data_IF_471671859027
#
_entry.id   IF_471671859027
#
_cell.length_a   1.000
_cell.length_b   1.000
_cell.length_c   1.000
_cell.angle_alpha   90.00
_cell.angle_beta   90.00
_cell.angle_gamma   90.00
#
_symmetry.space_group_name_H-M   'P 1'
#
loop_
_entity.id
_entity.type
_entity.pdbx_description
1 polymer ?
#
# COMPACT_ATOMS: atom_id res chain seq x y z
N UNK A 1 5.44 -19.43 10.02
CA UNK A 1 5.35 -18.08 9.03
C UNK A 1 4.24 -17.84 10.04
N UNK A 2 4.19 -16.36 10.39
CA UNK A 2 3.09 -15.56 11.03
C UNK A 2 3.07 -14.46 10.65
N UNK A 3 1.90 -13.68 10.88
CA UNK A 3 1.65 -12.56 10.16
C UNK A 3 1.65 -11.70 11.79
N UNK A 4 2.64 -10.23 11.81
CA UNK A 4 2.21 -9.57 13.18
C UNK A 4 2.14 -8.03 12.61
N UNK A 5 0.63 -7.74 13.52
CA UNK A 5 0.20 -6.68 12.79
C UNK A 5 0.15 -5.83 14.01
N UNK A 6 0.10 -4.62 14.17
CA UNK A 6 0.34 -2.91 14.57
C UNK A 6 0.17 -1.77 13.90
N UNK A 7 -0.16 -0.92 15.19
CA UNK A 7 -0.64 0.45 14.06
C UNK A 7 -0.23 1.80 14.94
N UNK A 8 0.89 2.57 14.67
CA UNK A 8 1.62 3.37 15.33
C UNK A 8 0.28 4.50 14.96
N UNK A 9 -0.03 5.22 15.79
CA UNK A 9 -1.69 6.59 16.00
C UNK A 9 -0.53 8.00 15.89
N UNK A 10 -0.91 8.58 15.35
CA UNK A 10 -0.17 10.08 15.69
C UNK A 10 -1.11 11.11 16.15
N UNK A 11 -0.75 11.92 17.35
CA UNK A 11 -1.20 13.32 17.28
C UNK A 11 -0.87 14.20 16.68
N UNK A 12 -1.92 15.01 16.26
CA UNK A 12 -1.47 16.57 15.85
C UNK A 12 0.12 17.18 16.24
N UNK A 13 0.74 17.48 14.71
CA UNK A 13 1.94 17.98 15.73
C UNK A 13 3.09 17.07 15.74
N UNK A 14 3.03 16.17 16.10
CA UNK A 14 3.85 15.06 16.53
C UNK A 14 4.87 14.62 14.90
N UNK A 15 4.30 14.84 13.39
CA UNK A 15 5.33 14.65 12.53
C UNK A 15 4.22 15.30 11.58
N UNK A 16 4.98 16.49 10.95
CA UNK A 16 4.74 16.94 10.20
C UNK A 16 4.31 16.51 8.52
N UNK A 17 4.59 15.42 8.12
CA UNK A 17 4.33 14.35 6.93
C UNK A 17 2.93 13.82 7.53
N UNK A 18 2.79 13.14 8.44
CA UNK A 18 1.48 12.73 8.89
C UNK A 18 0.70 14.28 9.52
N UNK A 19 0.98 14.83 9.66
CA UNK A 19 -0.63 16.48 9.62
C UNK A 19 -1.45 16.67 8.50
N UNK A 20 -0.20 16.08 7.28
CA UNK A 20 -0.89 16.17 5.77
C UNK A 20 -1.79 15.34 5.85
N UNK A 21 -1.46 13.88 6.36
CA UNK A 21 -2.60 13.08 6.09
C UNK A 21 -3.87 13.20 7.19
N UNK A 22 -3.77 13.45 8.21
CA UNK A 22 -4.79 14.10 8.88
C UNK A 22 -5.20 15.21 8.37
N UNK A 23 -4.53 16.43 7.85
CA UNK A 23 -5.37 17.69 7.27
C UNK A 23 -6.27 16.87 6.02
N UNK A 24 -5.66 16.06 5.12
CA UNK A 24 -6.35 15.69 3.88
C UNK A 24 -6.62 14.18 3.89
N UNK A 25 -8.14 13.44 4.55
CA UNK A 25 -8.26 12.26 4.46
C UNK A 25 -8.21 11.36 2.96
N UNK A 26 -8.19 12.20 1.90
CA UNK A 26 -8.46 11.61 0.82
C UNK A 26 -6.77 10.68 0.61
N UNK A 27 -6.25 11.03 1.39
CA UNK A 27 -4.68 10.59 1.21
C UNK A 27 -4.49 9.39 1.58
N UNK A 28 -3.94 8.18 0.96
CA UNK A 28 -3.74 7.02 1.49
C UNK A 28 -2.02 6.80 0.83
N UNK A 29 -1.31 6.26 1.66
CA UNK A 29 0.06 5.60 1.07
C UNK A 29 0.29 4.48 2.01
N UNK A 30 0.95 3.47 0.87
CA UNK A 30 1.23 2.32 1.16
C UNK A 30 2.96 1.57 0.63
N UNK A 31 3.56 1.43 0.98
CA UNK A 31 4.69 0.68 1.02
C UNK A 31 4.75 -0.62 -0.45
N UNK A 32 5.30 -0.51 -1.06
CA UNK A 32 5.19 -1.20 -2.45
C UNK A 32 5.95 -1.96 -1.93
N UNK A 33 7.62 -1.94 -2.11
CA UNK A 33 8.49 -2.57 -0.96
C UNK A 33 9.36 -1.88 -0.35
N UNK A 34 9.93 -2.48 0.78
CA UNK A 34 11.00 -2.22 1.51
C UNK A 34 12.21 -2.90 1.77
N UNK A 35 13.45 -2.84 1.77
CA UNK A 35 14.50 -3.90 1.90
C UNK A 35 15.40 -2.32 2.78
N UNK A 36 15.66 -3.59 3.89
CA UNK A 36 15.92 -2.88 5.09
C UNK A 36 17.61 -4.19 6.05
N UNK A 37 18.45 -3.07 6.09
CA UNK A 37 19.46 -4.11 6.60
C UNK A 37 20.07 -3.41 7.90
N UNK A 38 20.65 -3.28 9.06
CA UNK A 38 20.68 -2.59 10.47
C UNK A 38 21.68 -1.26 9.63
N UNK A 39 21.73 -1.05 8.78
CA UNK A 39 22.75 0.28 8.09
C UNK A 39 22.37 0.48 7.14
N UNK A 40 21.16 0.09 6.45
CA UNK A 40 20.07 1.11 5.42
C UNK A 40 19.08 0.70 4.68
N UNK A 41 17.84 1.62 4.96
CA UNK A 41 16.72 0.95 4.37
C UNK A 41 16.54 2.07 3.04
N UNK A 42 16.16 1.10 1.94
CA UNK A 42 15.27 1.44 0.67
C UNK A 42 14.14 0.90 0.78
N UNK A 43 13.44 2.27 0.04
CA UNK A 43 11.92 2.06 0.07
C UNK A 43 11.34 2.46 -1.43
N UNK A 44 10.15 1.73 -1.79
CA UNK A 44 9.23 2.21 -2.66
C UNK A 44 7.95 2.43 -2.28
N UNK A 45 7.12 3.54 -2.26
CA UNK A 45 5.92 3.49 -1.67
C UNK A 45 5.32 4.33 -2.35
N UNK A 46 3.67 4.15 -2.48
CA UNK A 46 2.64 4.50 -3.33
C UNK A 46 2.18 5.59 -2.73
N UNK A 47 2.07 6.44 -3.24
CA UNK A 47 0.79 7.55 -2.50
C UNK A 47 -0.37 8.25 -3.72
N UNK A 48 -1.39 8.18 -3.10
CA UNK A 48 -2.64 8.02 -3.96
C UNK A 48 -3.57 9.38 -3.24
N UNK A 49 -4.29 10.28 -3.85
CA UNK A 49 -5.70 11.36 -3.49
C UNK A 49 -6.07 12.18 -4.45
N UNK A 50 -6.67 13.22 -3.91
CA UNK A 50 -7.08 14.23 -4.41
C UNK A 50 -5.25 14.98 -4.81
N UNK A 51 -5.82 15.94 -5.86
CA UNK A 51 -4.79 16.96 -6.83
C UNK A 51 -3.95 17.60 -5.72
N UNK A 52 -4.74 18.17 -5.18
CA UNK A 52 -4.59 19.48 -4.27
C UNK A 52 -3.98 18.72 -2.78
N UNK A 53 -4.51 17.64 -2.26
CA UNK A 53 -3.59 17.08 -1.66
C UNK A 53 -2.20 16.68 -1.84
N UNK A 54 -2.07 15.63 -2.93
CA UNK A 54 -0.71 15.74 -2.94
C UNK A 54 0.30 17.03 -3.81
N UNK A 55 -0.38 17.58 -3.91
CA UNK A 55 0.57 19.12 -4.27
C UNK A 55 1.32 19.38 -2.86
N UNK A 56 0.37 19.31 -1.42
CA UNK A 56 0.63 19.47 -0.28
C UNK A 56 1.76 18.55 0.38
N UNK A 57 1.27 17.23 -0.04
CA UNK A 57 2.57 16.60 0.17
C UNK A 57 4.01 16.67 -0.40
N UNK A 58 3.80 16.72 -2.06
CA UNK A 58 4.64 17.07 -2.44
C UNK A 58 5.91 17.78 -2.04
N UNK A 59 4.76 19.11 -1.64
CA UNK A 59 5.79 20.57 -0.80
C UNK A 59 6.32 19.91 0.75
N UNK A 60 5.69 19.16 1.50
CA UNK A 60 5.76 18.90 2.48
C UNK A 60 6.47 17.85 2.53
N UNK A 61 6.93 17.16 1.54
CA UNK A 61 8.21 16.01 1.47
C UNK A 61 9.11 16.54 1.10
N UNK A 62 9.34 17.94 0.34
CA UNK A 62 10.82 18.66 -0.50
C UNK A 62 11.56 19.31 1.04
N UNK A 63 10.60 19.44 1.94
CA UNK A 63 11.23 20.56 2.76
C UNK A 63 10.59 19.77 4.27
N UNK A 64 11.06 18.59 4.53
CA UNK A 64 10.62 17.56 5.71
C UNK A 64 12.10 17.94 6.62
N UNK A 65 11.60 18.59 7.81
CA UNK A 65 12.46 19.05 8.45
C UNK A 65 13.22 18.09 9.73
N UNK A 66 12.71 16.66 9.82
CA UNK A 66 13.27 15.40 10.39
C UNK A 66 13.63 14.35 9.56
N UNK A 67 14.13 13.51 9.88
CA UNK A 67 14.21 12.38 9.55
C UNK A 67 13.03 11.62 9.09
N UNK A 68 12.41 11.37 8.19
CA UNK A 68 11.57 10.73 7.86
C UNK A 68 11.41 8.85 8.11
N UNK A 69 12.58 8.84 8.90
CA UNK A 69 12.99 7.45 8.95
C UNK A 69 12.28 6.68 10.18
N UNK A 70 10.74 6.52 10.15
CA UNK A 70 9.67 6.27 11.02
C UNK A 70 8.51 6.52 10.47
N UNK A 71 8.52 7.98 10.38
CA UNK A 71 7.16 8.88 11.05
C UNK A 71 7.32 8.74 12.39
N UNK A 72 8.37 9.42 13.10
CA UNK A 72 8.42 9.53 14.65
C UNK A 72 9.05 8.83 15.65
N UNK A 73 10.07 7.58 15.31
CA UNK A 73 11.06 7.29 16.75
C UNK A 73 12.22 7.68 16.32
N UNK A 74 12.83 8.95 15.24
CA UNK A 74 14.00 8.98 15.04
C UNK A 74 14.44 10.30 15.58
N UNK A 75 15.23 10.85 16.55
CA UNK A 75 15.96 12.62 16.83
C UNK A 75 17.20 11.97 16.14
N UNK A 76 17.53 11.48 14.85
CA UNK A 76 18.91 11.03 14.04
C UNK A 76 18.99 12.59 12.96
N UNK A 77 19.58 13.20 12.76
CA UNK A 77 20.19 14.06 11.24
C UNK A 77 19.50 13.54 10.06
N UNK A 78 18.63 14.23 9.32
CA UNK A 78 17.96 13.85 8.20
C UNK A 78 19.24 13.27 6.99
N UNK A 79 19.26 11.69 6.82
CA UNK A 79 19.93 11.57 5.83
C UNK A 79 19.29 10.35 5.19
N UNK A 80 18.07 11.23 4.83
CA UNK A 80 17.11 10.96 4.11
C UNK A 80 17.40 11.31 2.83
N UNK A 81 16.98 10.66 1.29
CA UNK A 81 17.12 11.24 0.28
C UNK A 81 15.85 10.33 -1.01
N UNK A 82 15.23 11.46 -1.88
CA UNK A 82 14.16 10.36 -2.17
C UNK A 82 13.98 11.32 -3.87
N UNK A 83 13.32 10.14 -4.41
CA UNK A 83 12.77 10.50 -6.05
C UNK A 83 11.69 10.33 -6.20
N UNK A 84 11.26 10.92 -6.64
CA UNK A 84 9.57 10.71 -7.34
C UNK A 84 9.83 10.54 -8.48
N UNK A 85 9.95 8.76 -8.37
CA UNK A 85 9.71 7.99 -10.04
C UNK A 85 8.66 7.76 -11.05
N UNK A 86 7.40 8.43 -10.20
CA UNK A 86 6.00 8.39 -11.09
C UNK A 86 5.53 9.18 -10.69
N UNK A 87 4.88 10.14 -11.64
CA UNK A 87 3.94 11.01 -11.30
C UNK A 87 2.51 11.53 -12.17
N UNK A 88 1.37 10.88 -11.75
CA UNK A 88 0.02 11.15 -12.14
C UNK A 88 -1.17 11.92 -11.38
N UNK A 89 -2.07 12.16 -12.12
CA UNK A 89 -2.53 13.18 -11.31
C UNK A 89 -3.74 13.14 -10.02
N UNK A 90 -3.10 11.80 -9.86
CA UNK A 90 -4.08 11.52 -7.98
C UNK A 90 -3.38 10.00 -7.81
N UNK A 91 -1.83 9.60 -8.01
CA UNK A 91 -0.71 9.25 -8.21
C UNK A 91 0.59 10.02 -7.68
N UNK A 92 1.36 9.34 -6.58
CA UNK A 92 2.82 9.20 -6.75
C UNK A 92 3.50 8.16 -6.49
N UNK A 93 4.27 7.44 -7.21
CA UNK A 93 5.79 6.21 -6.98
C UNK A 93 6.64 7.33 -6.15
N UNK A 94 7.52 7.33 -5.21
CA UNK A 94 8.07 7.75 -4.30
C UNK A 94 9.18 6.45 -3.80
N UNK A 95 10.58 6.84 -3.85
CA UNK A 95 11.45 6.05 -3.90
C UNK A 95 11.90 6.76 -2.67
N UNK A 96 13.14 6.06 -1.68
CA UNK A 96 13.32 6.63 -1.07
C UNK A 96 14.54 5.88 0.00
N UNK A 97 15.32 6.52 0.45
CA UNK A 97 16.84 5.57 1.03
C UNK A 97 17.08 6.62 2.56
N UNK A 98 17.69 5.85 3.15
CA UNK A 98 17.89 6.46 4.53
C UNK A 98 19.29 5.45 5.09
N UNK A 99 20.29 5.95 5.91
CA UNK A 99 20.63 5.11 6.95
C UNK A 99 20.56 4.94 8.53
N UNK A 100 20.44 3.78 8.64
CA UNK A 100 20.02 3.48 9.73
C UNK A 100 20.58 3.14 10.71
N UNK A 101 21.79 3.05 11.12
CA UNK A 101 23.40 2.75 12.02
C UNK A 101 23.52 4.34 12.33
N UNK A 102 23.30 5.02 12.18
CA UNK A 102 23.58 6.79 13.19
C UNK A 102 22.58 7.14 13.94
N UNK A 103 21.66 5.92 14.65
CA UNK A 103 20.44 5.70 15.66
C UNK A 103 19.64 5.55 15.08
N UNK A 104 19.24 6.11 14.13
CA UNK A 104 17.43 5.53 13.74
C UNK A 104 16.76 4.14 14.27
N UNK A 105 15.85 4.34 14.41
CA UNK A 105 15.32 2.93 14.87
C UNK A 105 14.27 2.19 14.32
N UNK A 106 14.62 2.48 12.50
CA UNK A 106 13.41 1.95 11.90
C UNK A 106 12.31 1.04 11.74
N UNK A 107 10.92 0.85 11.81
CA UNK A 107 10.30 -0.49 12.27
C UNK A 107 11.02 -1.64 10.97
N UNK A 108 11.47 -1.59 9.83
CA UNK A 108 12.17 -2.25 8.88
C UNK A 108 13.85 -2.57 9.73
N UNK A 109 14.26 -1.58 10.12
CA UNK A 109 15.48 -1.69 11.24
C UNK A 109 15.48 -2.30 12.48
N UNK A 110 14.19 -2.59 13.45
CA UNK A 110 13.99 -3.34 14.01
C UNK A 110 13.59 -4.50 13.76
N UNK A 111 12.90 -5.11 12.86
CA UNK A 111 12.76 -6.05 12.37
C UNK A 111 14.40 -6.49 11.51
N UNK A 112 14.99 -6.13 10.80
CA UNK A 112 16.41 -6.50 10.31
C UNK A 112 17.13 -6.81 11.52
N UNK A 113 17.19 -6.09 12.75
CA UNK A 113 18.23 -6.54 13.63
C UNK A 113 17.81 -7.86 14.63
N UNK A 114 16.23 -7.98 14.62
CA UNK A 114 15.75 -8.98 15.46
C UNK A 114 15.16 -10.37 14.32
N UNK A 115 15.06 -9.86 12.90
CA UNK A 115 14.98 -11.18 12.12
C UNK A 115 16.43 -11.04 11.25
N UNK A 116 16.71 -12.00 11.64
CA UNK A 116 17.98 -12.67 10.56
C UNK A 116 18.19 -13.02 9.57
N UNK A 117 16.72 -13.98 9.49
CA UNK A 117 16.59 -14.87 8.02
C UNK A 117 15.85 -13.80 7.43
N UNK A 118 15.74 -12.19 7.62
CA UNK A 118 14.57 -11.46 7.09
C UNK A 118 13.34 -11.58 7.20
N UNK A 119 12.18 -10.77 7.23
CA UNK A 119 10.99 -10.10 7.09
C UNK A 119 10.34 -9.51 5.75
N UNK A 120 9.26 -10.09 5.56
CA UNK A 120 8.44 -9.08 4.71
C UNK A 120 7.64 -8.37 5.30
N UNK A 121 7.53 -7.08 5.17
CA UNK A 121 7.30 -6.17 5.56
C UNK A 121 6.00 -5.07 4.52
N UNK A 122 4.98 -5.04 5.19
CA UNK A 122 3.66 -3.77 3.96
C UNK A 122 3.79 -3.05 5.66
N UNK A 123 3.53 -1.91 4.97
CA UNK A 123 3.45 -1.11 5.60
C UNK A 123 1.81 0.19 4.96
N UNK A 124 1.24 0.86 5.67
CA UNK A 124 -0.16 1.32 5.28
C UNK A 124 -0.83 2.64 6.11
N UNK A 125 -1.19 3.60 5.37
CA UNK A 125 -1.08 5.01 6.22
C UNK A 125 -2.08 5.57 5.62
N UNK A 126 -3.06 6.06 6.61
CA UNK A 126 -4.05 6.87 6.53
C UNK A 126 -4.87 7.38 7.89
N UNK A 127 -5.29 9.29 7.18
CA UNK A 127 -5.17 9.78 8.27
C UNK A 127 -4.12 9.92 9.34
N UNK A 128 -4.41 9.67 10.35
CA UNK A 128 -3.72 9.78 11.92
C UNK A 128 -3.07 7.91 11.80
N UNK A 129 -3.53 7.43 11.25
CA UNK A 129 -2.72 6.30 11.51
C UNK A 129 -1.85 5.84 10.80
N UNK A 130 -0.79 4.35 10.85
CA UNK A 130 0.44 4.33 10.20
C UNK A 130 0.25 2.76 10.98
N UNK A 131 -0.09 1.68 10.07
CA UNK A 131 -0.40 0.44 9.98
C UNK A 131 0.62 -0.32 9.45
N UNK A 132 1.06 -1.49 10.09
CA UNK A 132 2.29 -2.24 9.69
C UNK A 132 1.71 -3.83 9.87
N UNK A 133 2.14 -4.67 9.02
CA UNK A 133 2.67 -5.60 8.85
C UNK A 133 3.62 -6.18 8.91
N UNK A 134 4.21 -7.24 9.79
CA UNK A 134 5.38 -8.09 9.35
C UNK A 134 4.73 -9.58 9.08
N UNK A 135 5.68 -9.74 8.21
CA UNK A 135 5.50 -12.14 8.05
C UNK A 135 7.00 -12.22 7.98
N UNK A 136 6.85 -12.78 9.99
CA UNK A 136 8.25 -13.79 9.53
C UNK A 136 8.50 -15.57 10.39
N UNK A 137 9.20 -15.85 10.66
CA UNK A 137 9.50 -17.22 10.88
C UNK A 137 9.56 -17.54 12.41
N UNK A 138 9.97 -16.18 13.03
CA UNK A 138 10.22 -16.05 14.35
C UNK A 138 8.85 -15.57 15.34
N UNK A 139 8.59 -16.05 15.92
CA UNK A 139 7.67 -15.63 16.89
C UNK A 139 8.22 -14.92 18.45
N UNK A 140 9.23 -14.52 19.14
CA UNK A 140 10.42 -14.70 19.60
C UNK A 140 10.70 -13.41 19.62
N UNK A 141 11.29 -13.06 18.06
CA UNK A 141 11.85 -11.71 17.66
C UNK A 141 11.41 -10.54 17.68
N UNK A 142 9.82 -11.28 17.56
CA UNK A 142 8.67 -9.92 17.46
C UNK A 142 8.19 -9.07 18.43
N UNK A 143 8.40 -9.91 19.44
CA UNK A 143 7.95 -9.76 21.13
C UNK A 143 8.91 -8.15 21.44
N UNK A 144 10.18 -8.35 21.29
CA UNK A 144 11.53 -7.90 20.86
C UNK A 144 11.30 -6.64 20.51
N UNK A 145 11.00 -6.78 19.19
CA UNK A 145 10.39 -5.54 18.18
C UNK A 145 9.53 -4.75 18.92
N UNK A 146 8.60 -5.08 19.08
CA UNK A 146 7.71 -4.72 20.22
C UNK A 146 7.55 -3.75 21.41
N UNK A 147 8.32 -4.26 22.27
CA UNK A 147 8.91 -4.22 23.27
C UNK A 147 10.11 -2.59 22.87
N UNK A 148 10.70 -2.89 21.60
CA UNK A 148 12.33 -2.00 21.24
C UNK A 148 11.08 -0.53 20.89
N UNK A 149 9.73 -0.69 20.16
CA UNK A 149 8.87 0.11 19.08
C UNK A 149 8.73 1.14 20.84
N UNK A 150 7.96 0.52 21.52
CA UNK A 150 7.14 0.68 22.34
C UNK A 150 7.95 1.64 23.51
N UNK A 151 9.23 1.18 23.74
CA UNK A 151 10.31 2.05 24.61
C UNK A 151 10.70 3.50 23.54
N UNK A 152 11.05 3.16 22.54
CA UNK A 152 11.45 4.50 21.61
C UNK A 152 10.18 5.36 21.18
N UNK A 153 8.97 5.17 21.29
CA UNK A 153 8.04 6.09 21.02
C UNK A 153 8.06 7.50 21.08
N UNK A 154 7.88 8.37 20.41
CA UNK A 154 8.19 9.70 20.98
C UNK A 154 7.04 10.40 21.41
N UNK A 155 6.94 11.15 21.83
CA UNK A 155 5.72 12.21 22.64
C UNK A 155 4.76 12.23 21.30
N UNK A 156 3.36 12.00 21.31
CA UNK A 156 2.62 12.20 20.15
C UNK A 156 2.42 11.09 19.44
N UNK A 157 3.30 10.03 19.79
CA UNK A 157 2.75 8.42 19.06
C UNK A 157 2.45 7.36 20.10
N UNK A 158 1.43 7.00 19.44
CA UNK A 158 1.04 5.60 20.25
C UNK A 158 0.98 4.27 19.71
N UNK A 159 1.23 3.15 20.28
CA UNK A 159 1.34 1.80 20.10
C UNK A 159 -0.03 0.96 20.47
N UNK A 160 -0.46 0.63 19.37
CA UNK A 160 -1.67 -0.45 19.55
C UNK A 160 -1.81 -1.36 18.63
N UNK A 161 -1.62 -2.42 19.66
CA UNK A 161 -1.39 -4.57 19.07
C UNK A 161 -2.43 -4.66 18.58
N UNK A 162 -3.08 -5.07 17.01
CA UNK A 162 -3.95 -5.73 16.65
C UNK A 162 -4.02 -6.98 16.62
N UNK A 163 -3.03 -8.16 16.36
CA UNK A 163 -3.12 -9.66 16.05
C UNK A 163 -1.56 -9.91 15.79
N UNK A 164 -2.03 -10.73 16.19
CA UNK A 164 -0.74 -12.44 15.91
C UNK A 164 -1.82 -13.10 15.06
N UNK A 165 -1.85 -13.60 13.62
CA UNK A 165 -2.70 -13.92 12.78
C UNK A 165 -1.79 -15.24 11.74
N UNK A 166 -2.20 -16.01 11.73
CA UNK A 166 -1.73 -17.12 10.47
C UNK A 166 -1.22 -16.29 9.32
N UNK A 167 -0.32 -17.25 8.41
CA UNK A 167 -0.30 -16.77 7.21
C UNK A 167 -0.95 -15.99 6.11
N UNK A 168 -2.13 -16.71 6.19
CA UNK A 168 -3.22 -16.82 5.29
C UNK A 168 -4.00 -15.24 5.49
N UNK A 169 -3.77 -14.18 6.01
CA UNK A 169 -4.37 -13.35 6.39
C UNK A 169 -3.60 -12.18 5.99
N UNK A 170 -2.09 -11.99 4.96
CA UNK A 170 -1.59 -11.21 4.36
C UNK A 170 -1.92 -10.89 3.59
N UNK A 171 -2.35 -9.19 3.48
CA UNK A 171 -2.95 -9.10 2.08
C UNK A 171 -2.24 -8.81 0.77
N UNK A 172 -2.58 -9.78 -0.27
CA UNK A 172 -2.47 -9.74 -1.85
C UNK A 172 -3.16 -8.73 -2.55
N UNK A 173 -2.20 -7.66 -3.07
CA UNK A 173 -2.62 -6.98 -3.43
C UNK A 173 -2.93 -7.24 -5.14
N UNK A 174 -1.79 -8.36 -5.39
CA UNK A 174 -1.92 -9.05 -6.80
C UNK A 174 -3.02 -9.99 -6.62
N UNK A 175 -3.44 -10.43 -5.72
CA UNK A 175 -5.52 -10.97 -5.39
C UNK A 175 -5.93 -10.46 -5.44
N UNK A 176 -6.08 -9.09 -5.20
CA UNK A 176 -7.47 -8.54 -5.48
C UNK A 176 -7.33 -7.69 -6.56
N UNK A 177 -6.60 -8.00 -7.17
CA UNK A 177 -6.10 -7.70 -8.70
C UNK A 177 -6.46 -8.60 -10.14
N UNK A 178 -6.28 -9.78 -9.15
CA UNK A 178 -6.08 -11.30 -10.00
C UNK A 178 -7.07 -11.86 -9.74
N UNK A 179 -8.15 -11.43 -8.75
CA UNK A 179 -9.54 -12.00 -8.83
C UNK A 179 -10.28 -11.99 -9.94
N UNK A 180 -9.97 -11.13 -11.12
CA UNK A 180 -10.51 -11.34 -11.96
C UNK A 180 -9.91 -12.34 -12.84
N UNK A 181 -11.20 -13.32 -13.11
CA UNK A 181 -10.77 -14.27 -14.25
C UNK A 181 -9.94 -14.05 -15.23
N UNK A 182 -9.15 -14.58 -15.93
CA UNK A 182 -7.95 -14.64 -16.60
C UNK A 182 -8.79 -14.17 -18.62
N UNK A 183 -10.60 -14.72 -18.15
CA UNK A 183 -10.67 -14.22 -19.75
C UNK A 183 -11.72 -12.68 -19.69
N UNK A 184 -11.91 -12.71 -18.38
CA UNK A 184 -12.57 -11.11 -18.07
C UNK A 184 -11.29 -10.44 -17.74
N UNK A 185 -10.05 -10.23 -17.44
CA UNK A 185 -9.19 -9.80 -17.59
C UNK A 185 -8.52 -9.33 -19.26
N UNK A 186 -8.36 -10.48 -20.01
CA UNK A 186 -8.06 -10.34 -21.22
C UNK A 186 -8.92 -9.84 -21.86
N UNK A 187 -10.17 -9.43 -22.11
CA UNK A 187 -11.05 -8.57 -22.51
C UNK A 187 -11.14 -7.40 -21.91
N UNK A 188 -10.85 -6.76 -20.67
CA UNK A 188 -10.27 -5.29 -20.32
C UNK A 188 -9.28 -4.72 -20.81
N UNK A 189 -7.98 -6.08 -21.25
CA UNK A 189 -6.71 -5.54 -21.77
C UNK A 189 -7.16 -5.19 -23.24
N UNK A 190 -8.14 -6.10 -23.78
CA UNK A 190 -8.37 -5.88 -25.28
C UNK A 190 -9.27 -4.51 -25.52
N UNK A 191 -9.86 -3.77 -24.75
CA UNK A 191 -10.54 -2.79 -24.33
C UNK A 191 -9.47 -1.34 -24.25
N UNK A 192 -8.89 -1.72 -23.86
CA UNK A 192 -7.99 -0.70 -23.65
C UNK A 192 -6.75 -0.20 -24.52
N UNK A 193 -6.26 -1.55 -24.98
CA UNK A 193 -5.52 -1.52 -26.30
C UNK A 193 -6.04 -1.37 -27.49
N UNK A 194 -7.40 -1.42 -27.75
CA UNK A 194 -7.95 -0.80 -28.76
C UNK A 194 -8.84 0.07 -28.64
N UNK A 195 -8.56 0.77 -27.27
CA UNK A 195 -9.18 2.31 -27.35
C UNK A 195 -10.60 2.68 -27.44
N UNK A 196 -11.26 1.19 -26.16
CA UNK A 196 -12.81 1.23 -26.40
C UNK A 196 -12.74 2.12 -25.35
N UNK A 197 -12.09 2.66 -23.86
CA UNK A 197 -11.98 3.63 -23.31
C UNK A 197 -11.59 4.84 -23.30
N UNK A 198 -10.83 5.27 -24.88
CA UNK A 198 -10.82 6.08 -25.32
C UNK A 198 -11.92 7.32 -25.36
N UNK A 199 -11.59 9.28 -25.31
CA UNK A 199 -12.19 9.90 -26.06
C UNK A 199 -11.33 10.77 -26.95
N UNK A 200 -11.63 10.99 -28.06
CA UNK A 200 -12.95 9.84 -28.90
C UNK A 200 -12.58 8.26 -28.70
N UNK A 201 -13.66 7.60 -28.49
CA UNK A 201 -13.47 6.13 -28.69
C UNK A 201 -12.74 5.61 -30.01
N UNK A 202 -11.95 4.70 -30.28
CA UNK A 202 -11.09 4.39 -31.45
C UNK A 202 -12.06 3.10 -31.93
N UNK A 203 -12.35 1.85 -30.85
CA UNK A 203 -13.75 1.13 -31.33
C UNK A 203 -14.69 0.80 -30.55
N UNK A 204 -15.32 0.53 -30.92
CA UNK A 204 -16.86 -0.30 -30.25
C UNK A 204 -16.48 -1.96 -30.01
N UNK A 205 -16.94 -2.28 -29.07
CA UNK A 205 -17.05 -3.46 -28.71
C UNK A 205 -17.21 -4.34 -29.57
N UNK A 206 -18.52 -4.14 -30.60
CA UNK A 206 -18.57 -4.93 -31.86
C UNK A 206 -17.19 -4.91 -32.87
N UNK A 207 -16.60 -3.97 -33.44
CA UNK A 207 -15.29 -3.77 -33.53
C UNK A 207 -14.11 -5.03 -33.47
N UNK A 208 -14.17 -4.76 -31.99
CA UNK A 208 -13.09 -5.43 -30.97
C UNK A 208 -13.72 -6.84 -31.73
N UNK A 209 -15.06 -7.14 -30.95
CA UNK A 209 -15.66 -8.73 -30.67
C UNK A 209 -14.69 -9.57 -32.41
N UNK A 210 -15.04 -8.52 -33.22
CA UNK A 210 -15.45 -8.97 -34.79
C UNK A 210 -13.51 -9.29 -35.43
N UNK A 211 -12.62 -8.42 -34.56
CA UNK A 211 -10.77 -8.47 -35.05
C UNK A 211 -10.62 -9.55 -34.06
N UNK A 212 -10.89 -9.85 -32.82
CA UNK A 212 -10.17 -11.19 -32.05
C UNK A 212 -11.19 -12.55 -32.02
N UNK A 213 -12.40 -12.19 -33.22
CA UNK A 213 -12.90 -13.36 -33.36
C UNK A 213 -13.69 -14.26 -32.58
N UNK A 214 -14.21 -13.41 -31.94
CA UNK A 214 -15.06 -13.46 -30.21
C UNK A 214 -16.18 -13.13 -30.71
N UNK A 215 -17.49 -13.98 -30.13
CA UNK A 215 -18.67 -13.43 -30.60
C UNK A 215 -19.08 -12.12 -29.68
N UNK A 216 -19.85 -11.16 -30.47
CA UNK A 216 -19.46 -10.05 -29.54
C UNK A 216 -20.54 -9.81 -28.20
N UNK A 217 -21.34 -11.08 -27.76
CA UNK A 217 -22.11 -11.12 -26.15
C UNK A 217 -21.32 -11.78 -25.60
N UNK A 218 -20.22 -12.40 -26.20
CA UNK A 218 -19.08 -12.98 -25.03
C UNK A 218 -18.06 -12.14 -24.90
N UNK A 219 -17.70 -11.02 -25.54
CA UNK A 219 -16.76 -10.17 -25.26
C UNK A 219 -17.32 -9.27 -24.41
N UNK A 220 -18.99 -8.76 -24.69
CA UNK A 220 -19.70 -7.86 -23.61
C UNK A 220 -19.98 -8.57 -22.64
N UNK A 221 -19.96 -9.48 -22.24
CA UNK A 221 -20.37 -10.21 -20.99
C UNK A 221 -18.89 -10.43 -20.41
N UNK A 222 -18.16 -10.76 -20.38
CA UNK A 222 -17.01 -10.46 -19.95
C UNK A 222 -16.78 -9.30 -19.91
N UNK A 223 -16.16 -8.34 -20.43
CA UNK A 223 -16.07 -6.79 -20.16
C UNK A 223 -17.43 -6.55 -18.74
N UNK A 224 -18.69 -6.80 -18.79
CA UNK A 224 -19.33 -6.34 -18.13
C UNK A 224 -19.34 -6.87 -16.73
N UNK A 225 -18.25 -8.09 -16.60
CA UNK A 225 -18.37 -8.58 -15.44
C UNK A 225 -16.77 -8.25 -14.93
N UNK A 226 -16.10 -7.89 -15.52
CA UNK A 226 -14.81 -7.34 -15.18
C UNK A 226 -15.03 -5.60 -14.80
N UNK A 227 -15.82 -4.97 -15.64
CA UNK A 227 -16.14 -3.51 -15.20
C UNK A 227 -16.94 -3.65 -13.59
N UNK A 228 -17.94 -4.36 -13.20
CA UNK A 228 -18.71 -4.80 -12.09
C UNK A 228 -17.56 -5.22 -11.11
N UNK A 229 -16.83 -6.06 -11.49
CA UNK A 229 -15.66 -6.43 -10.13
C UNK A 229 -14.86 -5.05 -9.88
N UNK A 230 -14.58 -4.26 -11.28
CA UNK A 230 -13.72 -3.12 -10.86
C UNK A 230 -14.93 -2.07 -9.82
N UNK A 231 -15.74 -1.91 -10.17
CA UNK A 231 -16.65 -1.10 -9.55
C UNK A 231 -16.68 -1.15 -7.60
N UNK A 232 -16.99 -2.81 -7.58
CA UNK A 232 -17.36 -3.20 -6.11
C UNK A 232 -15.64 -2.76 -5.57
N UNK A 233 -14.65 -3.40 -6.26
CA UNK A 233 -13.27 -3.69 -5.51
C UNK A 233 -13.49 -1.87 -5.55
N UNK A 234 -13.44 -0.74 -6.19
CA UNK A 234 -13.15 0.38 -6.01
C UNK A 234 -14.37 1.13 -4.86
N UNK A 235 -15.70 0.41 -4.62
CA UNK A 235 -16.39 1.19 -3.59
C UNK A 235 -15.72 0.21 -2.15
N UNK A 236 -15.61 -0.89 -2.41
CA UNK A 236 -14.98 -1.60 -1.23
C UNK A 236 -13.29 -1.05 -0.54
N UNK A 237 -12.71 -0.73 -1.20
CA UNK A 237 -11.19 0.34 -1.22
C UNK A 237 -11.90 2.17 -0.55
N UNK A 238 -12.56 1.82 -1.04
CA UNK A 238 -12.83 3.81 -0.42
C UNK A 238 -13.89 3.91 0.74
N UNK A 239 -14.17 2.61 1.65
CA UNK A 239 -14.93 2.66 2.44
C UNK A 239 -14.48 1.26 3.26
N UNK A 240 -13.70 2.07 4.41
CA UNK A 240 -13.03 0.86 5.58
C UNK A 240 -13.60 0.07 6.31
N UNK A 241 -14.47 -1.12 5.50
CA UNK A 241 -15.30 -1.59 6.13
C UNK A 241 -15.17 -3.26 5.70
N UNK A 242 -14.42 -3.83 6.48
CA UNK A 242 -14.35 -5.75 5.82
C UNK A 242 -15.55 -6.38 6.11
N UNK A 243 -15.99 -6.33 5.09
CA UNK A 243 -16.68 -7.08 4.40
C UNK A 243 -16.43 -8.83 4.29
N UNK A 244 -16.68 -9.68 5.41
CA UNK A 244 -17.11 -10.96 5.27
C UNK A 244 -17.88 -11.45 4.02
N UNK A 245 -17.76 -12.82 3.47
CA UNK A 245 -18.46 -13.85 3.13
C UNK A 245 -19.23 -13.56 1.19
N UNK A 246 -18.50 -14.83 1.29
CA UNK A 246 -19.37 -15.86 0.27
C UNK A 246 -19.17 -15.67 -1.35
N UNK A 247 -18.94 -16.50 -1.80
CA UNK A 247 -19.30 -17.34 -2.88
C UNK A 247 -18.94 -18.61 -2.54
N UNK A 248 -19.46 -19.49 -1.94
CA UNK A 248 -20.05 -20.91 -1.85
C UNK A 248 -20.38 -21.16 -3.28
N UNK A 249 -19.75 -21.96 -4.17
CA UNK A 249 -20.67 -23.33 -4.83
C UNK A 249 -21.40 -22.72 -5.89
N UNK A 250 -21.11 -23.37 -7.02
CA UNK A 250 -21.42 -24.58 -8.02
C UNK A 250 -20.83 -25.06 -8.70
N UNK A 251 -20.42 -26.33 -8.05
CA UNK A 251 -20.45 -27.29 -8.82
C UNK A 251 -21.33 -27.77 -9.24
N UNK A 252 -21.18 -28.37 -10.81
CA UNK A 252 -22.18 -29.47 -11.03
C UNK A 252 -21.97 -29.51 -12.40
N UNK A 253 -21.49 -30.98 -13.29
CA UNK A 253 -21.14 -31.58 -14.62
C UNK A 253 -21.94 -30.91 -15.86
#
# INVERSE_FOLDING_TARGET
MREFAFTITYDRGADHLMDVFIDHPGLYARTVSCQATTETMWRLDEVTGPREALAVYDDRLANLSRCSSLRGMGGCSIDWTYETIAERPTRRLIYSRQSEGDGCRSVPYLAAKHLEDGVLCRAEQHGHEYRWRLLAEDDVAVRSIYDELGANLRDGLALEFERVGDSTDWPDDLAERSNLPYKQREALELAVEYGYYDDPRRMSIQEIADEEGIPTSTLQYRLTRAEAWLARTFVSTDTGDPVVQAMATTADD
#
